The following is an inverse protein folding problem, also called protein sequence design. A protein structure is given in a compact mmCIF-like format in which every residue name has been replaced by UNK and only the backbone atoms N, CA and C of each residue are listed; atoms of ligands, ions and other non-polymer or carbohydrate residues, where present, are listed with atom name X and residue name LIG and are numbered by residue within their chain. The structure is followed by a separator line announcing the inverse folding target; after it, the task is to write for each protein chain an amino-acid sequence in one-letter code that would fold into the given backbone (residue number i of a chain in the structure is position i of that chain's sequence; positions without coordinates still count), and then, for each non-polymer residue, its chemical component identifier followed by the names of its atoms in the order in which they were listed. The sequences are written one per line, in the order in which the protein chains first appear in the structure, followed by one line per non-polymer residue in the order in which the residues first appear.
data_IF_307112616054
#
_entry.id   IF_307112616054
#
_cell.length_a   1.000
_cell.length_b   1.000
_cell.length_c   1.000
_cell.angle_alpha   90.00
_cell.angle_beta   90.00
_cell.angle_gamma   90.00
#
_symmetry.space_group_name_H-M   'P 1'
#
loop_
_entity.id
_entity.type
_entity.pdbx_description
1 polymer ?
#
# COMPACT_ATOMS: atom_id res chain seq x y z
N UNK A 1 -6.80 17.70 -8.32
CA UNK A 1 -7.12 16.28 -7.67
C UNK A 1 -6.75 15.35 -8.84
N UNK A 2 -5.80 14.59 -8.34
CA UNK A 2 -5.27 13.44 -9.25
C UNK A 2 -5.89 12.69 -9.99
N UNK A 3 -6.76 12.71 -10.89
CA UNK A 3 -7.23 11.97 -12.05
C UNK A 3 -6.14 10.46 -12.45
N UNK A 4 -5.40 10.18 -11.99
CA UNK A 4 -4.34 8.85 -12.08
C UNK A 4 -5.09 7.27 -11.76
N UNK A 5 -5.72 6.97 -12.74
CA UNK A 5 -6.34 5.73 -13.14
C UNK A 5 -5.87 4.39 -12.33
N UNK A 6 -6.56 3.98 -11.10
CA UNK A 6 -5.92 3.11 -9.92
C UNK A 6 -6.42 1.97 -10.69
N UNK A 7 -7.14 2.02 -11.38
CA UNK A 7 -7.66 0.36 -12.31
C UNK A 7 -6.98 -0.48 -12.16
N UNK A 8 -7.07 -1.37 -11.68
CA UNK A 8 -6.14 -3.00 -12.11
C UNK A 8 -5.17 -2.99 -10.49
N UNK A 9 -4.83 -1.85 -9.67
CA UNK A 9 -4.30 -1.62 -8.43
C UNK A 9 -5.28 -2.54 -7.25
N UNK A 10 -5.01 -3.29 -6.63
CA UNK A 10 -5.49 -4.25 -5.46
C UNK A 10 -5.02 -2.74 -4.43
N UNK A 11 -5.58 -1.66 -4.27
CA UNK A 11 -5.53 -0.57 -3.13
C UNK A 11 -5.88 -1.18 -2.23
N UNK A 12 -6.62 -0.98 -0.71
CA UNK A 12 -7.35 -0.65 0.39
C UNK A 12 -6.82 0.16 0.94
N UNK A 13 -7.50 1.39 1.86
CA UNK A 13 -6.90 1.86 2.90
C UNK A 13 -6.82 0.63 4.72
N UNK A 14 -5.38 1.72 4.97
CA UNK A 14 -5.62 1.07 6.01
C UNK A 14 -6.65 0.97 7.49
N UNK A 15 -6.97 0.36 8.15
CA UNK A 15 -8.26 0.23 9.40
C UNK A 15 -7.30 0.41 10.37
N UNK A 16 -7.74 1.68 11.41
CA UNK A 16 -7.18 2.13 12.98
C UNK A 16 -5.92 2.75 12.24
N UNK A 17 -5.16 3.57 11.57
CA UNK A 17 -4.12 3.96 11.02
C UNK A 17 -4.32 4.86 9.22
N UNK A 18 -3.70 6.02 8.94
CA UNK A 18 -3.87 6.69 7.90
C UNK A 18 -2.88 5.77 7.47
N UNK A 19 -3.10 5.96 5.64
CA UNK A 19 -2.60 4.88 4.35
C UNK A 19 -3.36 4.36 4.32
N UNK A 20 -2.21 3.33 3.34
CA UNK A 20 -2.92 2.47 2.13
C UNK A 20 -2.20 1.48 2.45
N UNK A 21 -2.79 0.30 1.83
CA UNK A 21 -1.65 -0.90 1.70
C UNK A 21 -2.31 -1.43 -0.06
N UNK A 22 -1.13 -1.34 -0.91
CA UNK A 22 -1.20 -1.87 -2.20
C UNK A 22 -0.67 -3.55 -2.44
N UNK A 23 -1.61 -4.66 -2.86
CA UNK A 23 -1.06 -5.70 -3.41
C UNK A 23 -0.73 -5.72 -4.79
N UNK A 24 0.84 -6.28 -4.68
CA UNK A 24 1.33 -6.65 -5.93
C UNK A 24 1.47 -8.35 -6.15
N UNK A 25 0.87 -8.89 -6.88
CA UNK A 25 0.86 -10.14 -6.78
C UNK A 25 0.56 -11.19 -5.36
N UNK A 26 2.14 -11.60 -4.88
CA UNK A 26 1.84 -12.04 -3.47
C UNK A 26 2.37 -11.23 -2.20
N UNK A 27 2.77 -10.10 -2.33
CA UNK A 27 3.51 -9.12 -1.90
C UNK A 27 2.74 -8.05 -1.37
N UNK A 28 2.69 -7.24 -0.09
CA UNK A 28 1.58 -5.84 0.35
C UNK A 28 3.21 -4.69 0.29
N UNK A 29 2.85 -3.99 0.25
CA UNK A 29 3.58 -2.75 0.18
C UNK A 29 2.18 -1.80 1.42
N UNK A 30 2.66 -1.12 2.54
CA UNK A 30 1.99 -0.23 3.03
C UNK A 30 2.05 1.36 2.78
N UNK A 31 1.50 2.39 2.56
CA UNK A 31 2.41 3.62 1.97
C UNK A 31 1.26 4.86 2.40
N UNK A 32 1.54 6.18 2.67
CA UNK A 32 1.28 7.20 2.48
C UNK A 32 1.00 8.32 1.79
N UNK A 33 0.47 9.07 1.17
CA UNK A 33 0.26 10.33 0.38
C UNK A 33 0.73 11.60 1.33
N UNK A 34 1.47 12.47 1.32
CA UNK A 34 1.60 13.02 1.84
C UNK A 34 2.56 14.77 0.70
N UNK A 35 0.77 15.22 0.74
CA UNK A 35 1.11 16.52 0.17
C UNK A 35 1.70 15.85 -1.54
N UNK A 36 2.28 16.42 -2.18
CA UNK A 36 2.42 16.46 -3.45
C UNK A 36 3.83 15.03 -3.19
N UNK A 37 3.93 14.12 -2.38
CA UNK A 37 4.69 13.42 -2.39
C UNK A 37 4.26 11.73 -2.10
N UNK A 38 4.42 10.88 -3.04
CA UNK A 38 3.84 9.92 -2.55
C UNK A 38 5.18 9.31 -1.64
N UNK A 39 5.16 8.86 -0.30
CA UNK A 39 6.10 7.88 0.51
C UNK A 39 5.36 6.55 0.61
N UNK A 40 5.89 5.88 0.15
CA UNK A 40 5.82 4.22 0.01
C UNK A 40 7.02 3.64 1.44
N UNK A 41 6.04 3.81 2.86
CA UNK A 41 7.04 3.03 3.77
C UNK A 41 6.77 1.78 3.64
N UNK A 42 7.66 1.19 2.85
CA UNK A 42 7.46 -0.57 3.30
C UNK A 42 7.91 -0.78 4.62
N UNK A 43 7.23 -1.46 5.62
CA UNK A 43 7.26 -2.23 6.71
C UNK A 43 7.74 -3.47 6.49
N UNK A 44 6.83 -4.30 5.68
CA UNK A 44 7.35 -5.28 5.46
C UNK A 44 7.19 -5.78 3.79
N UNK A 45 8.23 -6.72 3.15
CA UNK A 45 8.15 -7.42 2.07
C UNK A 45 8.35 -9.00 2.54
N UNK A 46 6.81 -10.01 1.74
CA UNK A 46 7.04 -10.93 2.38
C UNK A 46 6.13 -11.61 1.46
N UNK A 47 6.01 -13.28 1.12
CA UNK A 47 5.58 -14.55 1.36
C UNK A 47 3.90 -14.31 2.51
N UNK A 48 2.74 -14.52 1.75
CA UNK A 48 1.32 -14.42 2.49
C UNK A 48 1.59 -15.11 4.03
N UNK A 49 2.46 -16.04 4.24
CA UNK A 49 2.91 -16.70 5.36
C UNK A 49 3.87 -15.57 6.06
N UNK A 50 5.14 -15.60 5.35
CA UNK A 50 6.11 -14.55 6.42
C UNK A 50 6.34 -13.68 6.55
N UNK A 51 5.56 -12.53 6.36
CA UNK A 51 5.23 -11.30 6.71
C UNK A 51 4.44 -11.41 7.57
N UNK A 52 3.67 -12.31 8.28
CA UNK A 52 2.87 -12.40 9.49
C UNK A 52 3.91 -12.90 10.69
N UNK A 53 4.92 -13.22 10.34
CA UNK A 53 5.79 -13.83 11.65
C UNK A 53 6.75 -12.75 12.14
#
# INVERSE_FOLDING_TARGET
MASGETEGLDIKKLAGREGFRLRIGGYRALYRIREERLIIEVVAIGSRGDIYK
#
